data_IF_061168217875
#
_entry.id   IF_061168217875
#
_cell.length_a   1.000
_cell.length_b   1.000
_cell.length_c   1.000
_cell.angle_alpha   90.00
_cell.angle_beta   90.00
_cell.angle_gamma   90.00
#
_symmetry.space_group_name_H-M   'P 1'
#
loop_
_entity.id
_entity.type
_entity.pdbx_description
1 polymer ?
#
# COMPACT_ATOMS: atom_id res chain seq x y z
N UNK A 1 2.49 2.64 -17.56
CA UNK A 1 1.55 3.07 -16.25
C UNK A 1 1.97 1.19 -15.38
N UNK A 2 2.88 2.47 -14.01
CA UNK A 2 2.94 1.61 -13.76
C UNK A 2 1.95 0.87 -12.51
N UNK A 3 1.80 -0.30 -12.01
CA UNK A 3 0.77 -0.59 -10.92
C UNK A 3 0.93 -1.23 -9.88
N UNK A 4 0.67 -0.89 -8.58
CA UNK A 4 1.46 -1.55 -7.47
C UNK A 4 0.50 -1.84 -6.53
N UNK A 5 0.76 -3.15 -6.01
CA UNK A 5 -0.33 -3.75 -4.97
C UNK A 5 0.56 -4.28 -3.66
N UNK A 6 0.00 -3.38 -2.51
CA UNK A 6 0.43 -3.71 -1.07
C UNK A 6 -0.49 -4.39 -0.67
N UNK A 7 -0.58 -5.56 -0.09
CA UNK A 7 -1.23 -5.80 0.60
C UNK A 7 -0.71 -6.40 2.13
N UNK A 8 -1.67 -5.60 3.02
CA UNK A 8 -1.59 -6.01 4.44
C UNK A 8 -2.34 -6.47 5.34
N UNK A 9 -2.02 -7.04 6.26
CA UNK A 9 -3.30 -7.69 7.43
C UNK A 9 -4.03 -6.83 7.89
N UNK A 10 -5.23 -7.27 8.33
CA UNK A 10 -6.29 -6.26 9.01
C UNK A 10 -5.69 -5.95 10.49
N UNK A 11 -4.92 -5.67 11.15
CA UNK A 11 -4.51 -5.76 12.11
C UNK A 11 -3.10 -4.66 12.41
N UNK A 12 -2.95 -4.29 13.68
CA UNK A 12 -2.13 -2.72 13.82
C UNK A 12 -2.66 -1.50 13.46
N UNK A 13 -2.10 -0.68 13.39
CA UNK A 13 -2.17 0.51 13.17
C UNK A 13 -2.92 1.36 14.50
N UNK A 14 -4.11 2.08 14.50
CA UNK A 14 -4.09 2.80 15.70
C UNK A 14 -5.39 2.41 15.85
N UNK A 15 -6.45 1.51 15.25
CA UNK A 15 -7.54 1.49 15.98
C UNK A 15 -7.46 -0.44 16.40
N UNK A 16 -6.47 -0.74 15.85
CA UNK A 16 -5.65 -2.44 15.59
C UNK A 16 -6.47 -3.49 14.86
N UNK A 17 -7.10 -2.44 13.48
CA UNK A 17 -7.44 -2.92 12.07
C UNK A 17 -6.84 -2.79 10.64
N UNK A 18 -5.93 -2.15 11.02
CA UNK A 18 -4.91 -2.03 9.73
C UNK A 18 -4.52 -0.34 9.50
N UNK A 19 -3.89 -0.44 8.81
CA UNK A 19 -3.03 1.01 8.57
C UNK A 19 -4.30 2.07 8.66
N UNK A 20 -4.14 3.22 9.27
CA UNK A 20 -5.06 4.58 9.25
C UNK A 20 -4.64 5.52 7.82
N UNK A 21 -6.13 6.06 7.36
CA UNK A 21 -6.08 7.04 6.07
C UNK A 21 -4.59 7.47 6.13
N UNK A 22 -4.17 8.28 7.37
CA UNK A 22 -2.82 8.41 6.90
C UNK A 22 -1.62 7.64 6.39
N UNK A 23 -1.44 6.53 7.23
CA UNK A 23 -0.69 5.74 6.63
C UNK A 23 -0.71 5.11 5.45
N UNK A 24 -2.36 5.13 4.91
CA UNK A 24 -2.54 4.60 3.62
C UNK A 24 -1.93 5.77 2.64
N UNK A 25 -2.15 7.06 3.00
CA UNK A 25 -1.63 8.26 2.04
C UNK A 25 -0.23 8.69 1.73
N UNK A 26 0.52 7.47 2.56
CA UNK A 26 1.69 7.53 2.76
C UNK A 26 2.79 6.94 1.98
N UNK A 27 2.09 5.40 2.42
CA UNK A 27 2.49 4.23 1.54
C UNK A 27 2.16 5.12 -0.09
N UNK A 28 1.12 5.26 -0.15
CA UNK A 28 0.80 5.69 -1.62
C UNK A 28 2.15 6.32 -2.11
N UNK A 29 2.17 7.48 -1.51
CA UNK A 29 2.84 9.21 -1.83
C UNK A 29 4.53 8.22 -1.99
N UNK A 30 4.81 7.40 -1.09
CA UNK A 30 6.40 6.75 -1.19
C UNK A 30 6.25 5.69 -2.03
N UNK A 31 5.25 5.01 -2.29
CA UNK A 31 5.56 3.92 -3.55
C UNK A 31 5.98 4.73 -5.04
N UNK A 32 4.98 5.51 -4.97
CA UNK A 32 4.80 6.65 -6.09
C UNK A 32 6.26 7.13 -6.47
N UNK A 33 6.26 7.84 -5.20
CA UNK A 33 7.94 8.70 -5.28
C UNK A 33 8.64 7.78 -5.51
N UNK A 34 8.81 6.43 -4.78
CA UNK A 34 10.08 5.38 -5.12
C UNK A 34 9.99 4.94 -6.56
N UNK A 35 8.71 4.76 -7.36
CA UNK A 35 9.36 4.64 -8.74
C UNK A 35 9.36 5.54 -9.77
N UNK A 36 9.51 7.03 -9.60
CA UNK A 36 9.66 7.64 -10.11
C UNK A 36 10.60 7.72 -10.23
N UNK A 37 11.96 7.79 -9.19
CA UNK A 37 13.18 8.48 -8.47
C UNK A 37 14.13 7.09 -9.14
N UNK A 38 13.04 5.23 -9.70
CA UNK A 38 13.99 4.38 -10.01
C UNK A 38 14.33 4.34 -11.13
N UNK A 39 12.77 4.66 -11.92
CA UNK A 39 12.15 4.04 -13.30
C UNK A 39 11.93 5.36 -13.51
N UNK A 40 12.05 6.85 -13.30
CA UNK A 40 11.23 7.72 -13.75
C UNK A 40 9.92 7.85 -14.72
N UNK A 41 9.07 6.73 -14.34
CA UNK A 41 7.51 6.39 -14.24
C UNK A 41 6.83 7.84 -13.44
N UNK A 42 5.94 8.38 -14.41
CA UNK A 42 5.37 9.79 -13.67
C UNK A 42 4.36 9.39 -13.30
N UNK A 43 4.49 10.35 -12.35
CA UNK A 43 3.22 9.72 -10.98
C UNK A 43 1.99 10.11 -11.44
N UNK A 44 1.74 10.77 -12.12
CA UNK A 44 0.16 11.29 -12.79
C UNK A 44 0.00 9.93 -13.36
N UNK A 45 0.35 8.65 -13.74
CA UNK A 45 0.26 7.26 -14.70
C UNK A 45 0.42 6.16 -13.33
N UNK A 46 1.02 6.48 -11.89
CA UNK A 46 1.21 5.61 -11.17
C UNK A 46 0.03 5.42 -10.44
N UNK A 47 -0.28 3.71 -10.43
CA UNK A 47 -1.58 3.44 -9.96
C UNK A 47 -1.19 2.14 -8.44
N UNK A 48 -1.34 2.93 -7.34
CA UNK A 48 -1.12 1.89 -6.02
C UNK A 48 -2.03 1.67 -5.78
N UNK A 49 -2.46 0.48 -5.33
CA UNK A 49 -3.49 -0.33 -4.32
C UNK A 49 -3.43 -0.86 -3.44
N UNK A 50 -3.93 -0.69 -2.24
CA UNK A 50 -3.55 -0.91 -0.64
C UNK A 50 -4.82 -1.93 -0.91
N UNK A 51 -4.49 -3.71 -0.46
CA UNK A 51 -5.75 -4.20 -0.26
C UNK A 51 -5.25 -4.71 1.74
N UNK A 52 -6.39 -4.44 1.93
CA UNK A 52 -6.11 -4.70 3.59
C UNK A 52 -7.11 -5.81 3.79
N UNK A 53 -6.29 -7.65 3.82
CA UNK A 53 -6.88 -8.58 4.18
C UNK A 53 -7.30 -9.06 5.41
N UNK A 54 -7.91 -9.25 6.02
CA UNK A 54 -8.30 -10.26 6.89
C UNK A 54 -7.33 -11.35 7.50
N UNK A 55 -6.91 -11.73 8.69
CA UNK A 55 -6.25 -12.34 9.07
C UNK A 55 -6.54 -14.03 8.78
N UNK A 56 -7.93 -13.97 8.85
CA UNK A 56 -8.59 -15.45 7.70
C UNK A 56 -7.98 -15.50 7.12
N UNK A 57 -7.96 -14.92 5.57
CA UNK A 57 -7.76 -15.10 4.23
C UNK A 57 -5.76 -15.30 4.13
N UNK A 58 -5.21 -15.51 5.24
CA UNK A 58 -4.16 -15.79 4.97
C UNK A 58 -3.70 -17.46 5.58
N UNK A 59 -3.03 -17.71 4.55
CA UNK A 59 -2.64 -19.09 4.71
C UNK A 59 -1.15 -19.38 5.56
N UNK A 60 -1.44 -18.77 6.71
CA UNK A 60 0.24 -18.72 7.39
C UNK A 60 -0.01 -19.59 8.58
N UNK A 61 0.55 -20.82 8.09
CA UNK A 61 0.40 -21.69 9.57
C UNK A 61 1.79 -22.57 10.08
#
# INVERSE_FOLDING_TARGET
MPYVNIKVTQEGGPTGTGPSTEEKRQLVAGVTDLLFKVLGKTPATTFVVIDEVPLENWGLE
#
